data_IF_249652624553
#
_entry.id   IF_249652624553
#
_cell.length_a   1.000
_cell.length_b   1.000
_cell.length_c   1.000
_cell.angle_alpha   90.00
_cell.angle_beta   90.00
_cell.angle_gamma   90.00
#
_symmetry.space_group_name_H-M   'P 1'
#
loop_
_entity.id
_entity.type
_entity.pdbx_description
1 polymer ?
#
# COMPACT_ATOMS: atom_id res chain seq x y z
N UNK A 1 -14.93 -3.11 18.20
CA UNK A 1 -13.42 -3.05 16.91
C UNK A 1 -14.16 -1.59 15.75
N UNK A 2 -12.91 -1.51 15.18
CA UNK A 2 -13.19 -0.69 14.06
C UNK A 2 -13.20 -1.58 12.80
N UNK A 3 -14.33 -0.76 12.43
CA UNK A 3 -14.62 -1.48 10.73
C UNK A 3 -13.56 -1.64 9.98
N UNK A 4 -13.45 -2.76 9.45
CA UNK A 4 -12.66 -2.66 8.07
C UNK A 4 -12.32 -1.63 7.02
N UNK A 5 -11.45 -1.36 6.45
CA UNK A 5 -11.06 -0.04 5.54
C UNK A 5 -9.78 -0.93 4.52
N UNK A 6 -10.70 -0.76 3.26
CA UNK A 6 -9.70 -1.33 2.18
C UNK A 6 -9.30 0.50 1.44
N UNK A 7 -8.14 0.65 0.98
CA UNK A 7 -7.29 1.38 0.77
C UNK A 7 -6.89 1.23 -0.61
N UNK A 8 -6.96 2.27 -1.58
CA UNK A 8 -6.41 2.12 -3.12
C UNK A 8 -5.42 3.59 -3.09
N UNK A 9 -4.58 2.96 -3.04
CA UNK A 9 -3.60 4.28 -3.63
C UNK A 9 -3.74 4.49 -4.91
N UNK A 10 -3.15 5.46 -5.69
CA UNK A 10 -3.29 6.13 -7.06
C UNK A 10 -2.69 7.41 -7.05
N UNK A 11 -2.30 7.84 -8.39
CA UNK A 11 -1.97 9.10 -9.01
C UNK A 11 -3.19 9.54 -10.18
N UNK A 12 -2.76 10.73 -10.32
CA UNK A 12 -3.63 11.08 -11.50
C UNK A 12 -3.94 10.29 -13.21
N UNK A 13 -2.60 9.49 -13.17
CA UNK A 13 -2.27 8.70 -14.41
C UNK A 13 -2.86 7.32 -14.24
N UNK A 14 -3.16 6.97 -13.02
CA UNK A 14 -4.71 5.59 -12.87
C UNK A 14 -5.70 5.96 -11.81
N UNK A 15 -6.00 7.43 -11.47
CA UNK A 15 -7.37 7.56 -10.93
C UNK A 15 -8.24 6.33 -11.40
N UNK A 16 -8.20 6.49 -12.64
CA UNK A 16 -9.54 5.55 -13.22
C UNK A 16 -9.95 3.94 -12.83
N UNK A 17 -8.28 3.05 -12.78
CA UNK A 17 -8.02 2.29 -11.93
C UNK A 17 -8.64 1.78 -10.71
N UNK A 18 -8.33 3.08 -10.09
CA UNK A 18 -8.72 3.24 -8.88
C UNK A 18 -10.41 3.34 -8.41
N UNK A 19 -11.07 3.53 -9.24
CA UNK A 19 -12.21 4.39 -9.53
C UNK A 19 -13.34 3.01 -9.36
N UNK A 20 -12.49 1.75 -10.70
CA UNK A 20 -12.90 0.62 -11.00
C UNK A 20 -12.80 -0.32 -10.01
N UNK A 21 -11.43 -0.79 -9.66
CA UNK A 21 -11.17 -0.90 -8.67
C UNK A 21 -11.75 -0.60 -7.45
N UNK A 22 -12.02 0.22 -6.85
CA UNK A 22 -13.22 0.35 -5.86
C UNK A 22 -14.74 0.09 -5.88
N UNK A 23 -15.04 0.26 -6.75
CA UNK A 23 -16.30 0.00 -7.57
C UNK A 23 -16.52 -1.82 -7.32
N UNK A 24 -15.60 -2.63 -7.36
CA UNK A 24 -15.49 -3.98 -8.02
C UNK A 24 -15.41 -4.30 -6.69
N UNK A 25 -14.98 -3.61 -5.50
CA UNK A 25 -14.75 -4.36 -3.88
C UNK A 25 -16.63 -4.34 -3.37
N UNK A 26 -17.03 -2.96 -3.96
CA UNK A 26 -18.29 -2.74 -3.40
C UNK A 26 -19.44 -3.83 -3.87
N UNK A 27 -19.55 -4.08 -5.79
CA UNK A 27 -20.16 -4.58 -6.17
C UNK A 27 -19.84 -6.03 -5.86
N UNK A 28 -19.11 -6.46 -5.51
CA UNK A 28 -18.75 -8.24 -5.72
C UNK A 28 -19.21 -8.80 -4.30
N UNK A 29 -19.06 -7.30 -3.34
CA UNK A 29 -19.82 -7.62 -1.98
C UNK A 29 -20.76 -8.17 -1.69
N UNK A 30 -21.03 -9.36 -0.93
CA UNK A 30 -22.23 -9.85 -0.44
C UNK A 30 -23.24 -8.51 0.87
N UNK A 31 -22.02 -7.97 1.47
CA UNK A 31 -22.68 -6.47 2.48
C UNK A 31 -21.65 -5.55 2.19
N UNK A 32 -21.82 -4.68 1.22
CA UNK A 32 -21.03 -3.24 0.86
C UNK A 32 -20.61 -2.76 1.75
N UNK A 33 -21.91 -2.54 2.70
CA UNK A 33 -21.46 -1.82 3.79
C UNK A 33 -21.04 -2.11 5.79
N UNK A 34 -20.53 -3.38 4.94
CA UNK A 34 -19.38 -4.12 6.04
C UNK A 34 -17.94 -3.34 6.01
N UNK A 35 -17.76 -2.80 5.34
CA UNK A 35 -17.00 -2.09 5.35
C UNK A 35 -16.37 -0.49 4.33
N UNK A 36 -15.21 0.03 4.76
CA UNK A 36 -15.02 1.26 3.40
C UNK A 36 -14.12 1.16 2.63
N UNK A 37 -14.26 2.03 1.99
CA UNK A 37 -13.17 1.86 0.62
C UNK A 37 -12.93 3.35 0.54
N UNK A 38 -11.48 3.59 0.44
CA UNK A 38 -10.92 5.02 0.54
C UNK A 38 -9.85 4.78 -0.58
N UNK A 39 -10.08 5.69 -1.09
CA UNK A 39 -8.83 6.04 -2.51
C UNK A 39 -8.19 7.21 -1.69
N UNK A 40 -6.73 6.96 -2.07
CA UNK A 40 -5.70 7.80 -1.71
C UNK A 40 -4.95 8.10 -2.77
N UNK A 41 -4.54 9.37 -2.68
CA UNK A 41 -3.46 9.89 -3.69
C UNK A 41 -2.04 10.92 -3.69
N UNK A 42 -1.54 10.22 -4.16
CA UNK A 42 -0.01 10.76 -4.49
C UNK A 42 -0.10 12.24 -4.48
N UNK A 43 -0.60 12.44 -5.23
CA UNK A 43 -1.04 14.53 -5.16
C UNK A 43 -0.96 15.41 -4.06
N UNK A 44 -2.10 14.32 -2.60
CA UNK A 44 -2.32 14.86 -1.83
C UNK A 44 -1.73 14.69 -0.49
N UNK A 45 -0.19 14.27 -0.72
CA UNK A 45 0.70 14.27 -0.05
C UNK A 45 2.08 15.01 -0.12
N UNK A 46 2.56 16.52 0.30
CA UNK A 46 3.12 17.29 -0.14
C UNK A 46 4.57 16.87 0.01
N UNK A 47 5.10 15.85 0.85
CA UNK A 47 6.02 14.91 0.82
C UNK A 47 6.73 14.53 -0.54
N UNK A 48 5.97 14.42 -1.79
CA UNK A 48 6.31 13.51 -2.82
C UNK A 48 6.59 14.70 -3.33
N UNK A 49 6.00 16.01 -3.53
CA UNK A 49 6.78 16.81 -4.21
C UNK A 49 7.85 17.80 -4.04
N UNK A 50 8.43 17.60 -2.77
CA UNK A 50 9.40 18.14 -2.30
C UNK A 50 10.75 17.04 -2.83
N UNK A 51 10.37 15.52 -3.43
CA UNK A 51 11.53 14.90 -3.41
C UNK A 51 11.88 14.94 -5.25
N UNK A 52 10.91 15.77 -5.91
CA UNK A 52 10.74 15.87 -7.48
C UNK A 52 11.82 16.12 -7.96
N UNK A 53 13.22 15.14 -8.62
CA UNK A 53 13.86 15.46 -9.10
C UNK A 53 15.22 15.25 -8.30
N UNK A 54 15.29 14.50 -6.92
CA UNK A 54 16.10 13.98 -6.10
C UNK A 54 16.42 12.62 -6.66
N UNK A 55 17.93 12.51 -6.09
CA UNK A 55 18.48 11.32 -5.97
C UNK A 55 17.86 9.91 -4.99
N UNK A 56 16.97 9.10 -5.27
CA UNK A 56 16.63 7.57 -4.14
C UNK A 56 17.52 6.94 -4.67
N UNK A 57 17.58 6.15 -3.65
CA UNK A 57 18.43 4.82 -3.30
C UNK A 57 17.29 3.44 -3.66
N UNK A 58 17.99 2.41 -5.17
CA UNK A 58 16.60 1.33 -5.19
C UNK A 58 17.69 0.55 -5.92
N UNK A 59 17.81 -0.79 -5.44
CA UNK A 59 18.58 -1.90 -5.91
C UNK A 59 20.14 -1.63 -5.62
N UNK A 60 20.25 -0.74 -4.26
CA UNK A 60 21.77 -0.70 -4.21
C UNK A 60 22.35 0.61 -5.20
N UNK A 61 21.52 1.22 -6.15
CA UNK A 61 21.59 2.13 -7.45
C UNK A 61 21.33 3.71 -6.81
N UNK A 62 21.26 4.63 -7.66
CA UNK A 62 20.80 6.16 -7.31
C UNK A 62 19.82 6.25 -8.89
N UNK A 63 18.59 6.55 -8.50
CA UNK A 63 17.13 7.03 -9.69
C UNK A 63 17.03 7.80 -9.13
N UNK A 64 16.46 8.96 -10.22
CA UNK A 64 15.78 10.41 -9.87
C UNK A 64 14.56 9.83 -9.83
N UNK A 65 13.22 10.19 -8.71
CA UNK A 65 12.72 10.52 -8.22
C UNK A 65 11.72 11.32 -8.98
N UNK A 66 10.46 11.24 -9.84
CA UNK A 66 9.65 11.60 -10.67
C UNK A 66 7.97 10.96 -10.10
N UNK A 67 8.05 12.55 -9.52
CA UNK A 67 6.16 12.23 -9.58
C UNK A 67 4.97 11.91 -10.44
N UNK A 68 5.64 12.19 -11.96
CA UNK A 68 5.35 11.94 -12.80
C UNK A 68 4.68 10.60 -13.14
N UNK A 69 6.17 9.18 -12.48
CA UNK A 69 6.08 8.30 -12.88
C UNK A 69 4.70 7.08 -12.79
N UNK A 70 4.65 6.50 -13.16
CA UNK A 70 3.11 5.62 -13.43
C UNK A 70 2.80 5.28 -12.00
N UNK A 71 4.06 4.94 -11.77
CA UNK A 71 4.00 3.66 -9.86
C UNK A 71 4.56 4.81 -9.10
N UNK A 72 4.47 6.51 -9.08
CA UNK A 72 4.68 7.23 -7.90
C UNK A 72 3.91 6.67 -6.17
N UNK A 73 2.80 6.61 -6.45
CA UNK A 73 2.23 6.34 -5.44
C UNK A 73 2.11 5.41 -4.81
N UNK A 74 3.18 4.21 -4.97
CA UNK A 74 3.71 3.38 -4.82
C UNK A 74 3.98 2.97 -2.79
N UNK A 75 4.69 4.00 -2.65
CA UNK A 75 4.54 4.16 -1.16
C UNK A 75 3.66 4.52 -0.34
N UNK A 76 2.51 4.86 -0.92
CA UNK A 76 0.94 5.15 -0.30
C UNK A 76 0.82 3.70 0.39
N UNK A 77 1.16 2.43 -0.35
CA UNK A 77 1.44 1.27 0.28
C UNK A 77 1.27 0.91 1.98
N UNK A 78 2.30 1.47 2.49
CA UNK A 78 2.52 1.75 3.82
C UNK A 78 1.64 3.04 4.84
N UNK A 79 0.59 3.86 4.20
CA UNK A 79 0.23 4.72 4.59
C UNK A 79 -1.00 4.33 5.52
N UNK A 80 -1.58 3.10 5.44
CA UNK A 80 -2.82 2.31 5.83
C UNK A 80 -2.67 2.72 7.20
N UNK A 81 -1.99 2.07 8.08
CA UNK A 81 -1.58 1.82 9.66
C UNK A 81 -1.62 3.17 10.25
N UNK A 82 -1.15 4.77 9.64
CA UNK A 82 -1.13 6.08 10.10
C UNK A 82 -2.34 6.80 10.02
N UNK A 83 -3.11 6.51 8.47
CA UNK A 83 -4.39 6.61 8.64
C UNK A 83 -5.77 6.26 9.62
N UNK A 84 -5.09 4.70 9.82
CA UNK A 84 -6.13 4.40 10.95
C UNK A 84 -6.20 4.65 12.43
N UNK A 85 -4.99 5.50 12.30
CA UNK A 85 -4.33 5.78 13.87
C UNK A 85 -3.97 4.54 14.63
N UNK A 86 -3.29 3.95 13.83
CA UNK A 86 -3.15 2.53 14.12
C UNK A 86 -3.99 1.42 14.81
N UNK A 87 -4.91 1.42 14.20
CA UNK A 87 -5.97 1.14 15.34
C UNK A 87 -6.49 -0.27 14.13
N UNK A 88 -7.10 -1.54 13.95
CA UNK A 88 -7.54 -2.35 13.30
C UNK A 88 -7.41 -2.67 12.37
N UNK A 89 -8.04 -3.16 11.25
CA UNK A 89 -7.46 -3.92 9.99
C UNK A 89 -7.46 -3.42 9.05
N UNK A 90 -6.60 -3.21 7.86
CA UNK A 90 -6.81 -2.65 6.57
C UNK A 90 -6.51 -3.47 5.64
N UNK A 91 -6.98 -3.41 4.48
CA UNK A 91 -6.87 -3.99 2.97
C UNK A 91 -6.17 -3.14 2.11
N UNK A 92 -4.80 -3.22 1.63
CA UNK A 92 -3.87 -2.68 1.05
C UNK A 92 -4.41 -2.89 -0.82
N UNK A 93 -4.52 -2.45 -1.64
CA UNK A 93 -5.07 -2.74 -2.87
C UNK A 93 -4.57 -1.70 -4.55
N UNK A 94 -3.56 -2.35 -5.04
CA UNK A 94 -3.25 -1.68 -6.13
C UNK A 94 -4.46 -0.99 -7.02
N UNK A 95 -4.35 -0.07 -7.92
CA UNK A 95 -4.82 0.52 -8.83
C UNK A 95 -5.31 -0.23 -9.37
N UNK A 96 -5.10 -1.30 -10.14
CA UNK A 96 -5.30 -2.37 -10.94
C UNK A 96 -6.08 -3.55 -10.62
N UNK A 97 -5.71 -3.46 -9.61
CA UNK A 97 -6.52 -4.89 -9.04
C UNK A 97 -7.78 -4.64 -8.73
N UNK A 98 -8.77 -5.51 -9.08
CA UNK A 98 -10.07 -5.87 -8.99
C UNK A 98 -10.65 -7.02 -8.13
N UNK A 99 -11.73 -6.88 -7.37
CA UNK A 99 -12.35 -8.02 -7.00
C UNK A 99 -13.78 -8.85 -7.67
N UNK A 100 -13.25 -9.76 -8.29
CA UNK A 100 -14.21 -10.52 -8.71
C UNK A 100 -15.59 -11.46 -7.91
N UNK A 101 -15.11 -11.45 -6.53
CA UNK A 101 -15.73 -12.12 -5.23
C UNK A 101 -15.74 -11.78 -4.22
N UNK A 102 -16.47 -12.12 -2.98
CA UNK A 102 -16.63 -11.45 -1.78
C UNK A 102 -15.51 -11.14 -1.44
N UNK A 103 -14.91 -9.63 -0.73
CA UNK A 103 -13.98 -9.54 -0.36
C UNK A 103 -13.95 -9.77 1.26
N UNK A 104 -15.27 -9.83 1.72
CA UNK A 104 -14.89 -9.88 3.66
C UNK A 104 -14.48 -11.11 4.01
N UNK A 105 -14.34 -12.45 3.29
CA UNK A 105 -13.82 -13.28 3.66
C UNK A 105 -11.89 -12.75 4.09
N UNK A 106 -11.68 -12.34 3.22
CA UNK A 106 -10.16 -11.74 3.05
C UNK A 106 -9.84 -10.55 4.34
N UNK A 107 -11.22 -9.76 4.53
CA UNK A 107 -11.20 -8.81 5.50
C UNK A 107 -11.14 -9.84 6.94
N UNK A 108 -11.98 -10.47 7.15
CA UNK A 108 -12.10 -11.85 8.28
C UNK A 108 -11.36 -12.41 8.06
N UNK A 109 -9.71 -12.72 7.65
CA UNK A 109 -9.25 -13.97 7.65
C UNK A 109 -8.01 -13.83 8.88
N UNK A 110 -8.42 -15.09 9.81
CA UNK A 110 -7.31 -15.26 10.33
C UNK A 110 -5.93 -15.42 10.17
N UNK A 111 -5.30 -14.10 10.35
CA UNK A 111 -3.66 -13.74 10.42
C UNK A 111 -3.02 -14.72 11.08
N UNK A 112 -3.13 -15.67 12.09
CA UNK A 112 -2.08 -16.43 12.79
C UNK A 112 -1.41 -15.55 13.72
N UNK A 113 -2.08 -14.50 14.25
CA UNK A 113 -0.58 -13.58 15.01
C UNK A 113 0.23 -12.86 14.19
N UNK A 114 0.18 -12.95 12.80
CA UNK A 114 0.95 -12.13 11.98
C UNK A 114 0.58 -10.84 11.48
N UNK A 115 1.31 -9.36 11.49
CA UNK A 115 1.10 -8.27 11.13
C UNK A 115 0.65 -7.86 9.87
N UNK A 116 0.65 -8.65 8.87
CA UNK A 116 0.91 -8.71 7.41
C UNK A 116 0.51 -10.06 6.73
N UNK A 117 -0.73 -10.08 6.16
CA UNK A 117 -0.75 -11.51 5.26
C UNK A 117 -0.60 -10.98 3.38
N UNK A 118 -0.01 -11.78 2.77
CA UNK A 118 0.35 -11.15 1.73
C UNK A 118 0.44 -12.41 0.36
N UNK A 119 0.96 -12.04 -1.16
CA UNK A 119 1.27 -13.43 -1.94
C UNK A 119 3.28 -13.35 -1.80
N UNK A 120 3.79 -14.44 -1.09
CA UNK A 120 5.11 -14.75 -1.57
C UNK A 120 5.31 -15.10 -2.75
N UNK A 121 6.42 -14.54 -3.39
CA UNK A 121 6.84 -14.62 -4.49
C UNK A 121 7.70 -16.15 -4.68
N UNK A 122 7.48 -16.47 -5.33
CA UNK A 122 8.04 -18.20 -5.01
C UNK A 122 8.98 -18.52 -6.57
N UNK A 123 9.60 -17.35 -7.05
CA UNK A 123 10.90 -17.44 -8.14
C UNK A 123 11.84 -16.56 -8.06
N UNK A 124 11.97 -16.18 -6.97
CA UNK A 124 13.12 -15.15 -6.83
C UNK A 124 14.06 -16.15 -5.13
N UNK A 125 15.71 -15.89 -4.90
CA UNK A 125 16.42 -16.28 -4.65
C UNK A 125 16.01 -15.90 -3.38
N UNK A 126 15.36 -14.64 -3.03
CA UNK A 126 15.37 -14.22 -1.52
C UNK A 126 13.67 -14.12 -1.38
N UNK A 127 13.06 -14.44 -0.31
CA UNK A 127 11.70 -14.88 0.47
C UNK A 127 11.25 -13.70 0.03
N UNK A 128 11.14 -12.86 -1.07
CA UNK A 128 10.16 -11.79 -1.66
C UNK A 128 8.72 -12.02 -1.06
N UNK A 129 7.88 -10.44 -0.92
CA UNK A 129 6.61 -10.56 -0.75
C UNK A 129 6.00 -9.81 -1.63
N UNK A 130 5.04 -9.60 -2.48
CA UNK A 130 4.10 -8.66 -3.19
C UNK A 130 3.54 -7.98 -1.92
N UNK A 131 3.76 -6.36 -2.13
CA UNK A 131 2.90 -5.28 -1.13
C UNK A 131 1.55 -4.88 -2.09
N UNK A 132 1.51 -5.34 -3.31
CA UNK A 132 0.16 -4.58 -4.26
C UNK A 132 -1.10 -5.54 -3.19
N UNK A 133 -0.87 -6.19 -3.05
CA UNK A 133 -2.25 -6.90 -1.95
C UNK A 133 -1.64 -7.39 -0.44
N UNK A 134 -2.20 -6.42 0.44
CA UNK A 134 -1.95 -6.77 2.08
C UNK A 134 -2.81 -6.43 2.45
N UNK A 135 -2.90 -7.62 3.09
CA UNK A 135 -4.45 -7.66 4.76
C UNK A 135 -3.09 -7.18 6.14
N UNK A 136 -3.53 -6.09 6.66
CA UNK A 136 -2.56 -5.12 7.69
C UNK A 136 -3.39 -5.60 9.11
N UNK A 137 -2.76 -5.51 9.81
CA UNK A 137 -3.03 -5.30 11.73
C UNK A 137 -2.47 -4.03 11.99
N UNK A 138 -3.51 -3.46 11.78
CA UNK A 138 -2.40 -1.52 12.15
C UNK A 138 -1.98 -1.49 13.20
N UNK A 139 -2.27 -2.34 14.42
CA UNK A 139 -1.81 -2.24 15.79
C UNK A 139 -0.49 -2.54 15.78
N UNK A 140 -0.21 -3.56 14.60
CA UNK A 140 1.45 -4.11 14.87
C UNK A 140 2.34 -3.11 14.25
N UNK A 141 1.95 -2.32 13.18
CA UNK A 141 2.41 -1.52 12.77
C UNK A 141 2.98 -0.07 13.02
N UNK A 142 2.63 0.15 14.52
CA UNK A 142 3.13 1.44 14.71
C UNK A 142 4.61 1.81 13.89
N UNK A 143 5.76 1.44 13.71
CA UNK A 143 6.76 1.64 13.48
C UNK A 143 6.81 2.33 12.05
N UNK A 144 5.65 1.78 11.26
CA UNK A 144 5.68 2.33 10.06
C UNK A 144 5.39 4.13 10.17
N UNK A 145 5.84 4.57 9.39
CA UNK A 145 5.80 5.98 8.92
C UNK A 145 6.16 6.50 7.50
N UNK A 146 5.35 6.80 6.34
CA UNK A 146 5.56 6.81 5.34
C UNK A 146 6.64 7.81 4.78
N UNK A 147 6.17 9.58 5.35
CA UNK A 147 6.67 10.74 5.36
C UNK A 147 8.11 9.91 5.40
N UNK A 148 8.53 9.74 6.96
CA UNK A 148 9.87 9.35 7.24
C UNK A 148 10.19 8.23 6.06
N UNK A 149 9.88 7.34 5.79
CA UNK A 149 10.66 6.08 5.49
C UNK A 149 10.82 6.13 3.93
N UNK A 150 9.36 7.22 3.26
CA UNK A 150 9.76 8.11 1.87
C UNK A 150 11.68 8.57 2.22
N UNK A 151 11.25 9.71 2.88
CA UNK A 151 12.66 10.78 2.95
C UNK A 151 14.17 9.62 3.24
N UNK A 152 14.13 8.90 3.96
CA UNK A 152 15.06 7.83 4.20
C UNK A 152 15.28 7.22 2.64
N UNK A 153 14.64 7.08 1.88
CA UNK A 153 15.21 6.33 0.04
C UNK A 153 16.01 7.83 0.10
N UNK A 154 16.11 9.05 0.56
CA UNK A 154 16.79 10.09 -0.18
C UNK A 154 17.97 10.35 0.51
N UNK A 155 18.31 10.02 2.22
CA UNK A 155 19.44 9.99 2.90
C UNK A 155 20.12 8.47 2.14
N UNK A 156 19.64 7.73 1.89
CA UNK A 156 20.15 6.38 1.57
C UNK A 156 20.39 5.75 2.52
N UNK A 157 19.53 5.51 3.63
CA UNK A 157 19.57 4.88 4.62
C UNK A 157 18.22 3.69 4.82
N UNK A 158 17.89 3.94 3.53
CA UNK A 158 16.40 2.95 3.21
C UNK A 158 16.43 2.56 1.18
N UNK A 159 16.26 1.68 1.51
CA UNK A 159 16.15 0.94 -0.26
C UNK A 159 15.24 0.73 -0.74
N UNK A 160 14.39 1.27 -2.01
CA UNK A 160 13.05 1.12 -2.14
C UNK A 160 12.77 -0.09 -2.62
N UNK A 161 13.79 -1.06 -3.35
CA UNK A 161 13.31 -2.72 -3.62
C UNK A 161 12.91 -2.71 -2.43
N UNK A 162 13.78 -3.01 -1.11
CA UNK A 162 14.02 -3.89 0.34
C UNK A 162 12.47 -3.69 0.76
N UNK A 163 12.48 -2.24 0.98
CA UNK A 163 10.83 -1.47 1.30
C UNK A 163 9.43 -2.08 1.02
N UNK A 164 9.70 -1.76 -0.61
CA UNK A 164 8.39 -2.37 -1.34
C UNK A 164 8.36 -3.89 -1.22
N UNK A 165 9.18 -4.85 -1.38
CA UNK A 165 9.39 -5.61 -0.81
C UNK A 165 9.17 -6.67 0.58
N UNK A 166 9.08 -5.90 0.95
CA UNK A 166 8.92 -6.07 2.75
C UNK A 166 9.83 -7.01 3.43
N UNK A 167 11.45 -6.53 2.95
CA UNK A 167 12.17 -6.79 3.37
C UNK A 167 13.15 -6.73 4.10
N UNK A 168 12.54 -5.41 5.26
CA UNK A 168 13.07 -4.10 6.14
C UNK A 168 13.10 -4.44 7.39
#
# INVERSE_FOLDING_TARGET
MSRPQIFIQTNAKQEIGARVSAYSMKRSARNPDGFDVTIIRQEDYPFFRAREGQRYTRQGSGFVWRNDDLQSFTPLRFMPPELMGYAGRALVVDPDVFAVSDVTELLGRDMGGHAILCRRLTKLRRQRFASSVMLLDCAKLEHWNVERDFNALFEGTRDYDDWISLEL
#
